data_IF_335392991559
#
_entry.id   IF_335392991559
#
_cell.length_a   1.000
_cell.length_b   1.000
_cell.length_c   1.000
_cell.angle_alpha   90.00
_cell.angle_beta   90.00
_cell.angle_gamma   90.00
#
_symmetry.space_group_name_H-M   'P 1'
#
loop_
_entity.id
_entity.type
_entity.pdbx_description
1 polymer ?
#
# COMPACT_ATOMS: atom_id res chain seq x y z
N UNK A 1 -4.18 5.86 22.51
CA UNK A 1 -4.28 5.01 21.13
C UNK A 1 -4.18 5.91 19.92
N UNK A 2 -3.44 5.62 19.40
CA UNK A 2 -3.43 6.34 17.93
C UNK A 2 -4.51 5.59 16.74
N UNK A 3 -5.30 6.50 16.22
CA UNK A 3 -6.09 6.00 15.36
C UNK A 3 -5.67 5.23 14.47
N UNK A 4 -4.58 5.44 13.68
CA UNK A 4 -3.73 4.39 12.78
C UNK A 4 -3.95 3.27 13.29
N UNK A 5 -3.40 2.96 14.51
CA UNK A 5 -3.11 1.78 15.47
C UNK A 5 -4.33 0.91 15.67
N UNK A 6 -5.76 1.86 16.21
CA UNK A 6 -6.98 1.19 15.76
C UNK A 6 -7.85 0.78 14.89
N UNK A 7 -7.13 1.67 13.67
CA UNK A 7 -7.83 1.28 12.52
C UNK A 7 -7.02 -0.27 11.61
N UNK A 8 -6.03 -0.71 11.94
CA UNK A 8 -5.03 -1.53 12.15
C UNK A 8 -5.90 -2.76 12.83
N UNK A 9 -6.14 -3.04 13.62
CA UNK A 9 -6.59 -3.65 14.54
C UNK A 9 -8.03 -4.14 14.55
N UNK A 10 -9.43 -2.95 13.97
CA UNK A 10 -10.14 -2.89 13.07
C UNK A 10 -10.17 -3.94 11.85
N UNK A 11 -9.08 -3.70 11.17
CA UNK A 11 -9.12 -4.48 9.53
C UNK A 11 -8.27 -6.02 10.06
N UNK A 12 -8.01 -5.90 10.71
CA UNK A 12 -7.83 -7.74 11.12
C UNK A 12 -8.78 -8.10 11.69
N UNK A 13 -9.76 -7.46 12.06
CA UNK A 13 -11.16 -7.72 12.73
C UNK A 13 -12.31 -8.30 11.59
N UNK A 14 -11.81 -7.52 10.88
CA UNK A 14 -12.41 -7.31 9.31
C UNK A 14 -13.65 -6.50 9.56
N UNK A 15 -14.18 -5.26 10.45
CA UNK A 15 -14.54 -4.03 10.85
C UNK A 15 -13.81 -3.40 9.97
N UNK A 16 -14.04 -3.41 8.11
CA UNK A 16 -13.98 -2.39 7.51
C UNK A 16 -14.35 -0.94 7.70
N UNK A 17 -15.13 -0.84 8.05
CA UNK A 17 -16.32 0.85 7.89
C UNK A 17 -15.70 1.69 9.34
N UNK A 18 -15.05 0.65 10.68
CA UNK A 18 -14.75 1.39 11.65
C UNK A 18 -12.86 1.40 11.45
N UNK A 19 -12.50 0.60 11.01
CA UNK A 19 -11.18 0.78 10.29
C UNK A 19 -10.69 2.05 9.20
N UNK A 20 -11.91 2.19 8.68
CA UNK A 20 -12.00 3.50 7.28
C UNK A 20 -11.97 4.69 8.18
N UNK A 21 -12.96 4.72 9.11
CA UNK A 21 -13.37 5.94 10.10
C UNK A 21 -11.83 6.20 11.01
N UNK A 22 -11.32 4.79 11.38
CA UNK A 22 -9.83 5.61 12.05
C UNK A 22 -9.02 5.84 11.30
N UNK A 23 -8.83 5.42 9.99
CA UNK A 23 -7.78 5.82 9.37
C UNK A 23 -7.64 6.97 8.67
N UNK A 24 -8.84 8.01 8.15
CA UNK A 24 -9.34 8.67 7.83
C UNK A 24 -9.20 10.13 9.16
N UNK A 25 -9.55 9.87 10.01
CA UNK A 25 -9.03 10.47 11.65
C UNK A 25 -7.50 10.89 11.74
N UNK A 26 -6.76 9.54 11.80
CA UNK A 26 -5.92 9.76 10.84
C UNK A 26 -5.33 10.60 9.85
N UNK A 27 -5.54 10.40 9.15
CA UNK A 27 -5.05 11.11 7.89
C UNK A 27 -5.35 12.36 8.12
N UNK A 28 -6.47 13.21 8.58
CA UNK A 28 -6.81 14.36 8.75
C UNK A 28 -5.85 15.08 9.79
N UNK A 29 -5.76 14.47 10.66
CA UNK A 29 -4.59 15.03 11.95
C UNK A 29 -3.16 15.02 11.09
N UNK A 30 -2.54 13.98 10.71
CA UNK A 30 -1.10 13.80 9.90
C UNK A 30 -1.38 15.03 8.74
N UNK A 31 -1.72 15.14 7.70
CA UNK A 31 -2.05 16.22 7.19
C UNK A 31 -2.77 17.67 7.97
N UNK A 32 -2.59 17.77 8.85
CA UNK A 32 -3.05 19.05 9.74
C UNK A 32 -1.68 19.32 10.16
N UNK A 33 -0.65 18.79 10.95
CA UNK A 33 0.64 18.75 11.49
C UNK A 33 2.07 18.50 10.73
N UNK A 34 1.88 17.11 9.37
CA UNK A 34 2.93 16.96 8.52
C UNK A 34 2.84 17.73 7.70
N UNK A 35 4.14 18.06 6.99
CA UNK A 35 4.72 18.22 5.67
C UNK A 35 3.84 17.43 4.41
N UNK A 36 3.26 17.77 3.63
CA UNK A 36 2.90 16.89 2.86
C UNK A 36 2.49 16.08 2.31
N UNK A 37 3.98 15.52 2.14
CA UNK A 37 4.91 14.71 1.47
C UNK A 37 5.26 12.97 2.58
N UNK A 38 5.09 13.50 3.88
CA UNK A 38 5.33 12.85 5.16
C UNK A 38 4.73 11.31 5.32
N UNK A 39 6.04 10.60 4.84
CA UNK A 39 5.71 9.36 4.93
C UNK A 39 4.59 8.48 5.48
N UNK A 40 4.39 8.78 6.82
CA UNK A 40 2.85 8.65 7.46
C UNK A 40 1.54 9.06 7.07
N UNK A 41 1.54 10.10 6.28
CA UNK A 41 0.74 10.16 5.30
C UNK A 41 0.23 9.62 3.82
N UNK A 42 1.44 8.58 4.04
CA UNK A 42 1.43 7.86 2.85
C UNK A 42 0.99 6.47 3.26
N UNK A 43 1.39 5.98 4.59
CA UNK A 43 1.04 4.95 5.59
C UNK A 43 -0.60 5.09 5.70
N UNK A 44 -1.60 6.20 6.19
CA UNK A 44 -2.99 6.53 6.22
C UNK A 44 -3.24 6.11 4.87
N UNK A 45 -2.95 6.92 3.74
CA UNK A 45 -3.85 6.80 2.48
C UNK A 45 -3.55 5.49 1.95
N UNK A 46 -2.39 4.61 1.90
CA UNK A 46 -2.50 3.42 1.75
C UNK A 46 -3.37 2.39 2.20
N UNK A 47 -3.21 2.25 3.71
CA UNK A 47 -4.40 1.54 4.62
C UNK A 47 -6.06 2.21 4.06
N UNK A 48 -5.89 3.15 3.71
CA UNK A 48 -7.43 3.44 3.20
C UNK A 48 -7.53 2.75 1.74
N UNK A 49 -6.66 2.75 0.78
CA UNK A 49 -6.54 2.15 -0.60
C UNK A 49 -6.80 0.62 -0.30
N UNK A 50 -5.97 -0.02 0.62
CA UNK A 50 -7.02 -1.54 1.24
C UNK A 50 -7.95 -1.77 1.69
N UNK A 51 -8.53 -1.17 2.62
CA UNK A 51 -10.24 -0.76 2.56
C UNK A 51 -11.02 -0.44 1.11
N UNK A 52 -10.68 -0.27 0.72
CA UNK A 52 -11.40 0.01 -0.38
C UNK A 52 -11.15 -1.13 -1.51
N UNK A 53 -10.16 -2.48 -1.27
CA UNK A 53 -9.91 -3.12 -2.28
C UNK A 53 -10.60 -4.27 -1.25
N UNK A 54 -11.22 -4.39 -0.01
CA UNK A 54 -11.75 -5.41 0.90
C UNK A 54 -13.27 -4.85 0.44
N UNK A 55 -13.33 -3.99 0.39
CA UNK A 55 -14.59 -3.22 0.56
C UNK A 55 -15.16 -3.63 -1.65
N UNK A 56 -14.42 -3.98 -2.07
CA UNK A 56 -14.49 -4.13 -3.96
C UNK A 56 -14.49 -3.07 -4.29
N UNK A 57 -14.22 -1.83 -3.95
CA UNK A 57 -14.24 -0.54 -4.65
C UNK A 57 -12.73 -0.89 -5.72
N UNK A 58 -12.66 -1.22 -6.55
CA UNK A 58 -10.97 -1.38 -7.11
C UNK A 58 -10.25 -0.39 -7.66
N UNK A 59 -11.10 1.10 -8.15
CA UNK A 59 -10.50 1.49 -8.95
C UNK A 59 -10.60 3.06 -8.01
N UNK A 60 -11.51 3.00 -6.70
CA UNK A 60 -10.71 3.86 -5.59
C UNK A 60 -9.32 3.22 -5.07
N UNK A 61 -9.50 1.41 -4.83
CA UNK A 61 -8.51 1.34 -4.27
C UNK A 61 -6.49 1.73 -5.19
N UNK A 62 -7.10 2.28 -6.64
CA UNK A 62 -5.90 1.95 -7.63
C UNK A 62 -5.48 3.34 -7.37
N UNK A 63 -5.82 4.78 -7.29
CA UNK A 63 -6.13 5.93 -7.43
C UNK A 63 -5.64 6.09 -5.61
N UNK A 64 -5.73 5.41 -4.63
CA UNK A 64 -5.77 5.87 -3.25
C UNK A 64 -3.66 5.08 -3.27
N UNK A 65 -3.91 4.06 -3.71
CA UNK A 65 -2.60 3.50 -4.06
C UNK A 65 -1.31 4.05 -4.69
N UNK A 66 -1.74 4.70 -5.38
CA UNK A 66 -1.23 5.72 -7.04
C UNK A 66 -0.51 6.93 -5.91
N UNK A 67 -1.44 7.52 -5.16
CA UNK A 67 -1.26 8.73 -4.40
C UNK A 67 -0.41 8.41 -3.26
N UNK A 68 -0.61 6.71 -2.48
CA UNK A 68 0.55 6.59 -1.84
C UNK A 68 1.83 6.20 -2.14
N UNK A 69 2.25 5.67 -3.07
CA UNK A 69 3.21 5.36 -3.78
C UNK A 69 4.01 6.93 -4.31
N UNK A 70 3.13 7.85 -4.69
CA UNK A 70 3.67 8.96 -5.20
C UNK A 70 4.30 9.68 -4.17
N UNK A 71 3.20 9.55 -2.58
CA UNK A 71 4.13 10.54 -1.48
C UNK A 71 5.44 9.27 -1.00
N UNK A 72 5.56 8.25 -1.05
CA UNK A 72 6.52 7.60 -0.59
C UNK A 72 8.00 7.84 -1.38
N UNK A 73 7.57 7.92 -2.74
CA UNK A 73 8.65 7.83 -3.24
C UNK A 73 9.28 9.18 -3.38
N UNK A 74 8.83 10.35 -3.14
CA UNK A 74 9.10 11.74 -2.28
C UNK A 74 9.77 11.81 -1.19
N UNK A 75 9.55 11.15 -0.23
CA UNK A 75 9.67 11.07 0.81
C UNK A 75 10.66 9.79 1.44
N UNK A 76 10.66 8.90 1.02
CA UNK A 76 11.50 8.05 1.53
C UNK A 76 12.52 7.15 0.29
N UNK A 77 13.85 6.48 0.72
CA UNK A 77 14.43 6.15 -0.08
C UNK A 77 13.85 4.97 -1.14
N UNK A 78 14.50 5.22 -2.82
CA UNK A 78 13.73 4.63 -3.48
C UNK A 78 13.83 2.80 -3.56
N UNK A 79 14.51 2.19 -2.06
CA UNK A 79 14.73 0.91 -2.14
C UNK A 79 13.56 0.82 -0.23
N UNK A 80 12.59 1.55 -0.37
CA UNK A 80 12.15 1.62 0.82
C UNK A 80 11.01 0.32 0.75
N UNK A 81 10.74 -0.51 1.52
CA UNK A 81 10.23 -1.62 1.71
C UNK A 81 8.49 -1.13 1.50
N UNK A 82 7.78 -0.09 2.08
CA UNK A 82 6.32 1.04 1.75
C UNK A 82 6.44 0.95 0.16
N UNK A 83 7.30 1.29 -0.70
CA UNK A 83 7.39 1.74 -1.88
C UNK A 83 7.42 0.13 -2.66
N UNK A 84 8.06 -1.00 -2.38
CA UNK A 84 7.76 -1.78 -3.01
C UNK A 84 6.42 -2.37 -2.50
N UNK A 85 5.76 -2.43 -1.47
CA UNK A 85 4.49 -2.95 -1.12
C UNK A 85 3.51 -2.28 -1.83
N UNK A 86 3.47 -0.97 -2.18
CA UNK A 86 2.83 -0.27 -3.05
C UNK A 86 2.91 -0.77 -4.12
N UNK A 87 3.91 -0.85 -5.19
CA UNK A 87 4.15 -1.38 -6.34
C UNK A 87 3.30 -2.79 -6.17
N UNK A 88 3.43 -3.39 -5.46
CA UNK A 88 3.05 -4.93 -5.56
C UNK A 88 1.41 -4.74 -5.56
N UNK A 89 0.73 -4.23 -4.41
CA UNK A 89 -0.36 -3.87 -4.84
C UNK A 89 -1.14 -3.86 -5.76
N UNK A 90 -0.82 -2.96 -6.51
CA UNK A 90 -0.82 -1.90 -7.72
C UNK A 90 -0.75 -2.96 -8.93
N UNK A 91 -0.17 -4.14 -8.73
CA UNK A 91 0.37 -5.22 -9.32
C UNK A 91 -0.84 -6.04 -9.13
N UNK A 92 -1.50 -6.16 -7.98
CA UNK A 92 -2.37 -7.40 -7.62
C UNK A 92 -3.61 -6.55 -8.83
N UNK A 93 -4.10 -5.33 -8.73
CA UNK A 93 -4.79 -4.42 -9.23
C UNK A 93 -5.32 -4.62 -10.43
N UNK A 94 -3.67 -4.41 -11.44
CA UNK A 94 -3.97 -4.08 -12.99
C UNK A 94 -4.17 -5.90 -13.66
N UNK A 95 -3.75 -6.68 -12.55
CA UNK A 95 -3.52 -7.93 -12.71
C UNK A 95 -5.61 -8.44 -12.71
N UNK A 96 -5.89 -7.72 -12.23
CA UNK A 96 -7.47 -8.09 -11.42
C UNK A 96 -8.07 -7.50 -12.11
N UNK A 97 -7.91 -6.12 -13.17
CA UNK A 97 -8.27 -5.68 -14.57
C UNK A 97 -7.51 -6.14 -15.97
N UNK A 98 -7.00 -7.27 -15.87
CA UNK A 98 -6.46 -8.43 -16.94
C UNK A 98 -5.18 -7.44 -17.68
N UNK A 99 -4.80 -6.39 -17.41
CA UNK A 99 -3.82 -5.72 -17.39
C UNK A 99 -2.13 -6.07 -17.35
N UNK A 100 -2.77 -7.50 -17.84
CA UNK A 100 -1.47 -8.19 -17.47
C UNK A 100 0.41 -7.34 -17.71
N UNK A 101 0.62 -6.20 -18.57
CA UNK A 101 1.53 -5.50 -18.96
C UNK A 101 2.14 -4.50 -17.65
N UNK A 102 1.19 -4.28 -17.51
CA UNK A 102 1.02 -3.15 -15.86
C UNK A 102 1.11 -4.06 -14.67
N UNK A 103 0.49 -5.06 -14.12
CA UNK A 103 0.42 -5.75 -13.90
C UNK A 103 2.01 -6.05 -13.43
N UNK A 104 2.88 -6.83 -14.20
CA UNK A 104 4.30 -7.37 -14.52
C UNK A 104 5.28 -6.42 -14.17
N UNK A 105 4.98 -4.79 -14.70
CA UNK A 105 5.95 -3.57 -14.30
C UNK A 105 6.00 -3.33 -12.94
N UNK A 106 4.92 -3.54 -12.60
CA UNK A 106 4.61 -3.23 -11.07
C UNK A 106 5.55 -4.34 -10.14
N UNK A 107 5.33 -5.65 -10.01
CA UNK A 107 5.51 -7.02 -9.82
C UNK A 107 7.39 -6.67 -9.56
N UNK A 108 7.58 -6.46 -10.94
CA UNK A 108 8.90 -6.67 -11.17
C UNK A 108 9.64 -5.16 -10.30
N UNK A 109 9.28 -4.29 -10.32
CA UNK A 109 9.20 -3.11 -9.18
C UNK A 109 9.84 -3.37 -8.10
N UNK A 110 8.17 -4.26 -7.64
CA UNK A 110 8.10 -4.66 -6.09
C UNK A 110 9.33 -6.01 -5.69
N UNK A 111 9.54 -6.56 -6.81
CA UNK A 111 10.31 -8.00 -6.20
C UNK A 111 12.07 -7.30 -6.18
N UNK A 112 12.19 -6.38 -7.15
CA UNK A 112 13.87 -5.67 -6.98
C UNK A 112 13.96 -5.08 -5.96
N UNK A 113 13.26 -4.33 -5.61
CA UNK A 113 13.31 -3.45 -4.07
C UNK A 113 13.47 -4.65 -2.91
N UNK A 114 12.44 -5.46 -2.74
CA UNK A 114 12.56 -6.76 -1.57
C UNK A 114 14.00 -7.73 -2.01
N UNK A 115 14.07 -7.68 -2.62
CA UNK A 115 15.40 -8.58 -3.13
C UNK A 115 16.79 -7.67 -2.71
N UNK A 116 16.30 -6.41 -2.19
CA UNK A 116 17.67 -5.76 -1.11
C UNK A 116 17.22 -5.63 -0.43
N UNK A 117 16.19 -5.54 0.29
CA UNK A 117 15.84 -5.39 1.23
C UNK A 117 15.63 -6.23 2.31
N UNK A 118 14.96 -7.26 2.01
CA UNK A 118 14.58 -8.62 2.48
C UNK A 118 15.82 -9.92 2.76
N UNK A 119 15.92 -10.62 3.55
CA UNK A 119 16.72 -11.76 3.25
C UNK A 119 16.07 -12.32 2.49
N UNK A 120 17.14 -13.51 1.60
CA UNK A 120 16.89 -14.34 0.53
C UNK A 120 15.63 -15.24 0.70
N UNK A 121 15.35 -15.64 2.01
CA UNK A 121 14.68 -16.53 2.81
C UNK A 121 13.39 -16.17 2.82
N UNK A 122 13.22 -14.40 2.86
CA UNK A 122 11.84 -14.39 3.09
C UNK A 122 10.19 -14.83 2.38
N UNK A 123 9.20 -14.64 2.92
CA UNK A 123 8.37 -15.66 2.27
C UNK A 123 7.93 -14.74 0.99
N UNK A 124 7.61 -13.61 1.38
CA UNK A 124 6.97 -12.51 0.32
C UNK A 124 8.08 -11.91 -0.96
N UNK A 125 9.34 -12.45 -0.97
CA UNK A 125 10.02 -12.98 -2.14
C UNK A 125 9.41 -13.78 -3.10
N UNK A 126 9.49 -15.31 -2.46
CA UNK A 126 8.34 -16.28 -3.51
C UNK A 126 6.80 -15.60 -3.57
N UNK A 127 6.40 -14.76 -2.81
CA UNK A 127 5.06 -15.12 -3.55
C UNK A 127 4.92 -13.62 -4.74
N UNK A 128 5.65 -12.76 -4.48
CA UNK A 128 6.22 -11.74 -5.77
C UNK A 128 6.71 -12.60 -6.94
N UNK A 129 7.47 -13.29 -6.89
CA UNK A 129 7.99 -14.59 -7.85
C UNK A 129 7.19 -15.18 -8.73
N UNK A 130 6.28 -16.05 -7.91
CA UNK A 130 5.24 -16.58 -8.22
C UNK A 130 4.12 -15.28 -9.51
N UNK A 131 3.55 -14.20 -9.12
CA UNK A 131 3.16 -13.32 -9.24
C UNK A 131 3.36 -12.46 -10.31
N UNK A 132 4.87 -12.83 -11.28
CA UNK A 132 5.67 -12.68 -12.37
C UNK A 132 5.69 -13.55 -13.48
N UNK A 133 5.41 -14.90 -13.02
CA UNK A 133 5.66 -15.99 -14.07
C UNK A 133 4.38 -16.92 -14.20
#
# INVERSE_FOLDING_TARGET
>A
MCYHNMGNVYQEEKKFQEAFECHQKSLMIRQKYLPTDHPDIGASVHCIASIYLCLNYPDLALQYYNRALEIYQKSLPSQHQDIAMSHYNLGLLYAGKEDFQQALTHFQKASTIFHVTLPSTHPFIGIVNQDIQ
#
